data_IF_677401013659
#
_entry.id   IF_677401013659
#
_cell.length_a   1.000
_cell.length_b   1.000
_cell.length_c   1.000
_cell.angle_alpha   90.00
_cell.angle_beta   90.00
_cell.angle_gamma   90.00
#
_symmetry.space_group_name_H-M   'P 1'
#
loop_
_entity.id
_entity.type
_entity.pdbx_description
1 polymer ?
#
# COMPACT_ATOMS: atom_id res chain seq x y z
N UNK A 1 -12.10 -2.86 -23.76
CA UNK A 1 -11.60 -3.90 -23.85
C UNK A 1 -12.38 -5.06 -23.05
N UNK A 2 -13.27 -6.42 -23.09
CA UNK A 2 -13.93 -7.01 -21.80
C UNK A 2 -12.57 -7.79 -21.30
N UNK A 3 -12.71 -8.00 -20.07
CA UNK A 3 -12.04 -9.32 -19.78
C UNK A 3 -11.47 -10.50 -20.33
N UNK A 4 -10.58 -10.79 -20.90
CA UNK A 4 -10.67 -12.33 -21.40
C UNK A 4 -11.31 -13.80 -20.63
N UNK A 5 -11.77 -14.05 -21.49
CA UNK A 5 -12.56 -15.21 -20.99
C UNK A 5 -11.66 -16.65 -20.45
N UNK A 6 -10.97 -16.96 -19.58
CA UNK A 6 -10.26 -17.78 -18.83
C UNK A 6 -10.75 -18.21 -17.96
N UNK A 7 -12.57 -17.95 -17.31
CA UNK A 7 -13.15 -19.10 -16.94
C UNK A 7 -13.21 -20.43 -17.35
N UNK A 8 -11.90 -20.84 -17.39
CA UNK A 8 -11.99 -22.33 -17.07
C UNK A 8 -11.73 -22.80 -15.38
N UNK A 9 -13.12 -23.74 -15.61
CA UNK A 9 -13.98 -24.32 -14.29
C UNK A 9 -12.41 -25.21 -13.36
N UNK A 10 -11.43 -24.28 -12.91
CA UNK A 10 -10.25 -25.30 -12.21
C UNK A 10 -11.26 -25.83 -11.11
N UNK A 11 -11.27 -27.46 -11.12
CA UNK A 11 -12.28 -27.66 -9.75
C UNK A 11 -11.84 -27.99 -8.92
N UNK A 12 -10.71 -27.55 -8.65
CA UNK A 12 -10.50 -27.06 -6.98
C UNK A 12 -8.43 -25.98 -6.89
N UNK A 13 -8.64 -25.14 -5.66
CA UNK A 13 -7.90 -24.23 -5.25
C UNK A 13 -6.62 -25.13 -5.26
N UNK A 14 -5.56 -24.65 -6.07
CA UNK A 14 -4.56 -25.53 -5.86
C UNK A 14 -3.21 -24.64 -4.77
N UNK A 15 -2.84 -25.02 -3.71
CA UNK A 15 -2.07 -24.79 -2.60
C UNK A 15 -0.50 -25.03 -2.15
N UNK A 16 0.13 -24.30 -2.19
CA UNK A 16 1.66 -24.56 -1.90
C UNK A 16 1.72 -24.35 -0.68
N UNK A 17 2.21 -25.42 0.47
CA UNK A 17 2.66 -25.23 1.74
C UNK A 17 3.75 -25.36 2.07
N UNK A 18 4.27 -24.17 1.95
CA UNK A 18 5.61 -23.80 2.84
C UNK A 18 5.52 -23.18 4.45
N UNK A 19 6.21 -24.54 5.24
CA UNK A 19 5.68 -24.28 6.48
C UNK A 19 7.03 -25.53 7.41
N UNK A 20 7.29 -24.64 8.01
CA UNK A 20 8.94 -25.37 9.27
C UNK A 20 8.81 -26.41 9.74
N UNK A 21 7.60 -26.53 10.38
CA UNK A 21 6.87 -27.62 11.11
C UNK A 21 6.66 -28.91 10.62
N UNK A 22 7.08 -29.38 10.78
CA UNK A 22 6.67 -31.10 9.95
C UNK A 22 5.58 -31.24 10.31
N UNK A 23 4.87 -31.44 11.39
CA UNK A 23 3.63 -32.26 12.41
C UNK A 23 2.37 -31.00 11.77
N UNK A 24 2.90 -29.69 11.82
CA UNK A 24 2.10 -28.77 11.07
C UNK A 24 1.59 -29.03 9.81
N UNK A 25 2.67 -28.60 9.18
CA UNK A 25 2.80 -29.35 7.58
C UNK A 25 1.45 -30.48 7.46
N UNK A 26 2.13 -31.57 7.71
CA UNK A 26 1.27 -32.56 7.78
C UNK A 26 -0.18 -32.52 7.71
N UNK A 27 -0.54 -32.34 9.11
CA UNK A 27 -1.96 -31.98 9.79
C UNK A 27 -2.19 -30.82 8.44
N UNK A 28 -1.64 -30.04 7.80
CA UNK A 28 -2.38 -29.14 6.78
C UNK A 28 -2.79 -30.02 5.57
N UNK A 29 -1.99 -30.99 5.22
CA UNK A 29 -1.84 -31.80 4.22
C UNK A 29 -3.81 -32.40 4.70
N UNK A 30 -3.38 -33.32 5.48
CA UNK A 30 -4.78 -33.91 5.89
C UNK A 30 -5.72 -32.97 6.02
N UNK A 31 -5.79 -31.79 6.10
CA UNK A 31 -7.25 -30.58 6.37
C UNK A 31 -7.53 -30.75 5.02
N UNK A 32 -6.60 -29.96 4.53
CA UNK A 32 -6.90 -30.20 2.65
C UNK A 32 -7.80 -30.93 1.83
N UNK A 33 -7.14 -32.30 1.98
CA UNK A 33 -7.39 -33.66 1.64
C UNK A 33 -8.94 -34.08 1.50
N UNK A 34 -9.62 -33.64 3.26
CA UNK A 34 -10.62 -33.68 3.27
C UNK A 34 -11.76 -32.71 2.82
N UNK A 35 -11.18 -31.84 2.40
CA UNK A 35 -12.23 -30.23 2.01
C UNK A 35 -11.90 -30.53 0.54
N UNK A 36 -13.39 -30.69 0.33
CA UNK A 36 -13.70 -30.57 -1.46
C UNK A 36 -13.47 -29.14 -1.91
N UNK A 37 -12.57 -28.91 -2.82
CA UNK A 37 -12.21 -27.68 -4.22
C UNK A 37 -11.11 -27.25 -3.44
N UNK A 38 -10.19 -27.81 -2.87
CA UNK A 38 -8.66 -27.78 -2.58
C UNK A 38 -7.70 -28.67 -2.45
N UNK A 39 -6.17 -28.81 -3.11
CA UNK A 39 -5.79 -29.16 -3.69
C UNK A 39 -4.28 -29.25 -3.00
N UNK A 40 -3.51 -30.26 -2.88
CA UNK A 40 -2.13 -29.78 -2.03
C UNK A 40 -1.56 -29.98 -3.63
N UNK A 41 -0.68 -28.93 -4.13
CA UNK A 41 -0.26 -29.02 -5.43
C UNK A 41 1.51 -29.15 -4.79
N UNK A 42 2.19 -28.48 -4.01
CA UNK A 42 3.13 -28.65 -3.15
C UNK A 42 3.47 -28.45 -1.66
N UNK A 43 5.12 -28.82 -1.25
CA UNK A 43 5.15 -28.79 -0.10
C UNK A 43 6.73 -28.31 0.50
N UNK A 44 7.15 -27.48 1.18
CA UNK A 44 8.51 -27.43 0.91
C UNK A 44 8.21 -26.83 2.85
N UNK A 45 9.95 -26.96 3.30
CA UNK A 45 10.39 -26.82 4.58
C UNK A 45 12.05 -26.10 4.45
N UNK A 46 12.33 -25.81 3.54
CA UNK A 46 13.36 -25.20 3.11
C UNK A 46 13.66 -23.76 3.97
N UNK A 47 14.73 -23.11 4.20
CA UNK A 47 14.89 -21.86 4.65
C UNK A 47 15.01 -21.05 3.92
N UNK A 48 14.91 -21.25 2.34
CA UNK A 48 14.96 -20.22 1.53
C UNK A 48 13.40 -20.68 0.66
N UNK A 49 12.78 -20.06 -0.28
CA UNK A 49 11.37 -20.10 -0.93
C UNK A 49 12.38 -20.25 -2.34
N UNK A 50 12.53 -21.56 -3.13
CA UNK A 50 12.63 -22.08 -4.15
C UNK A 50 11.83 -21.86 -5.35
N UNK A 51 12.03 -20.28 -5.94
CA UNK A 51 11.65 -20.18 -7.56
C UNK A 51 11.05 -20.31 -8.12
N UNK A 52 12.10 -21.47 -8.64
CA UNK A 52 12.02 -22.13 -9.85
C UNK A 52 11.14 -23.67 -9.44
N UNK A 53 11.43 -24.10 -8.41
CA UNK A 53 10.12 -24.43 -8.25
C UNK A 53 8.48 -24.44 -7.86
N UNK A 54 8.82 -23.60 -7.49
CA UNK A 54 7.06 -23.03 -7.71
C UNK A 54 6.56 -22.42 -9.15
N UNK A 55 7.76 -21.96 -9.68
CA UNK A 55 7.54 -21.50 -11.59
C UNK A 55 7.10 -22.72 -11.99
N UNK A 56 7.58 -24.36 -11.80
CA UNK A 56 7.34 -25.68 -12.37
C UNK A 56 6.22 -26.49 -11.63
N UNK A 57 5.95 -25.94 -10.65
CA UNK A 57 4.70 -25.92 -9.87
C UNK A 57 3.28 -24.67 -9.78
N UNK A 58 2.99 -24.51 -10.62
CA UNK A 58 2.26 -23.40 -10.04
C UNK A 58 1.01 -23.71 -9.65
N UNK A 59 1.01 -22.61 -8.37
CA UNK A 59 -0.11 -22.89 -7.52
C UNK A 59 -0.74 -21.53 -7.45
N UNK A 60 -2.17 -21.45 -6.91
CA UNK A 60 -3.29 -20.46 -6.70
C UNK A 60 -2.73 -19.55 -5.48
N UNK A 61 -2.33 -20.40 -4.39
CA UNK A 61 -1.99 -19.61 -2.98
C UNK A 61 -0.36 -20.42 -2.43
N UNK A 62 0.06 -19.55 -2.04
CA UNK A 62 1.38 -20.21 -1.10
C UNK A 62 1.04 -19.33 0.51
N UNK A 63 0.62 -20.95 1.08
CA UNK A 63 0.88 -20.63 2.44
C UNK A 63 1.66 -21.09 3.66
N UNK A 64 2.30 -19.78 3.75
CA UNK A 64 3.34 -20.03 4.83
C UNK A 64 3.07 -19.69 6.56
N UNK A 65 4.20 -19.94 7.00
CA UNK A 65 3.91 -19.90 8.54
C UNK A 65 5.08 -19.11 9.10
N UNK A 66 5.75 -18.35 8.28
CA UNK A 66 6.88 -17.47 8.76
C UNK A 66 7.54 -16.15 7.30
N UNK A 67 7.16 -15.06 7.83
CA UNK A 67 7.34 -13.57 7.08
C UNK A 67 9.05 -14.10 7.02
N UNK A 68 9.61 -14.53 7.47
CA UNK A 68 11.33 -14.32 7.11
C UNK A 68 11.89 -15.31 6.27
N UNK A 69 11.14 -16.43 5.84
CA UNK A 69 11.33 -17.54 4.81
C UNK A 69 11.31 -17.02 3.82
N UNK A 70 10.79 -15.49 3.65
CA UNK A 70 10.55 -14.79 2.07
C UNK A 70 11.02 -13.67 2.07
N UNK A 71 11.09 -12.95 3.30
CA UNK A 71 11.30 -11.34 3.20
C UNK A 71 13.25 -11.19 2.84
N UNK A 72 13.17 -11.86 1.79
CA UNK A 72 14.25 -11.01 1.16
C UNK A 72 13.23 -10.12 -0.08
N UNK A 73 13.76 -8.81 0.27
CA UNK A 73 12.37 -8.02 -0.75
C UNK A 73 12.93 -8.68 -2.21
N UNK A 74 13.93 -9.24 -2.66
CA UNK A 74 14.27 -9.13 -4.11
C UNK A 74 13.36 -10.55 -4.68
N UNK A 75 13.63 -11.56 -3.53
CA UNK A 75 12.67 -12.99 -3.54
C UNK A 75 11.29 -12.60 -3.82
N UNK A 76 10.60 -11.97 -3.07
CA UNK A 76 9.08 -11.35 -3.52
C UNK A 76 8.93 -10.65 -4.89
N UNK A 77 9.76 -9.57 -5.27
CA UNK A 77 9.25 -8.84 -6.20
C UNK A 77 9.46 -9.98 -7.22
N UNK A 78 10.69 -10.52 -7.55
CA UNK A 78 10.71 -11.66 -8.25
C UNK A 78 9.63 -12.80 -8.54
N UNK A 79 9.11 -13.37 -7.60
CA UNK A 79 8.21 -14.36 -7.10
C UNK A 79 7.02 -13.47 -7.79
N UNK A 80 6.22 -12.55 -7.66
CA UNK A 80 5.42 -11.71 -8.32
C UNK A 80 5.47 -10.86 -9.49
N UNK A 81 6.91 -10.90 -10.35
CA UNK A 81 6.63 -10.88 -11.34
C UNK A 81 6.87 -12.11 -12.18
N UNK A 82 7.20 -13.42 -11.88
CA UNK A 82 6.92 -14.75 -12.52
C UNK A 82 5.31 -15.28 -12.35
N UNK A 83 5.03 -14.87 -10.79
CA UNK A 83 3.53 -15.75 -10.54
C UNK A 83 2.37 -14.52 -10.30
N UNK A 84 1.83 -13.43 -11.08
CA UNK A 84 1.40 -12.34 -10.80
C UNK A 84 -0.07 -12.77 -10.01
N UNK A 85 -0.70 -13.73 -10.62
CA UNK A 85 -1.74 -14.10 -9.54
C UNK A 85 -1.80 -14.86 -8.71
N UNK A 86 -0.63 -15.49 -8.30
CA UNK A 86 -0.55 -15.93 -7.08
C UNK A 86 -0.81 -15.22 -5.74
N UNK A 87 -1.19 -15.85 -4.78
CA UNK A 87 -1.71 -14.88 -3.17
C UNK A 87 -1.05 -15.58 -2.26
N UNK A 88 -0.75 -14.90 -1.45
CA UNK A 88 0.41 -15.14 -0.18
C UNK A 88 -0.83 -14.99 0.97
N UNK A 89 -0.76 -16.22 1.67
CA UNK A 89 -1.27 -16.18 2.92
C UNK A 89 -0.51 -16.55 4.11
N UNK A 90 -0.57 -15.63 4.74
CA UNK A 90 0.35 -15.89 6.28
C UNK A 90 -0.67 -16.51 7.40
N UNK A 91 -0.09 -17.55 8.48
CA UNK A 91 -0.69 -18.03 9.54
C UNK A 91 0.28 -18.20 10.81
N UNK A 92 -0.55 -18.23 11.66
CA UNK A 92 0.42 -18.46 12.94
C UNK A 92 1.05 -17.26 13.50
N UNK A 93 0.72 -15.91 12.77
CA UNK A 93 1.08 -14.59 13.10
C UNK A 93 1.13 -14.50 14.66
N UNK A 94 1.94 -13.42 14.89
CA UNK A 94 1.38 -11.89 16.33
C UNK A 94 0.24 -11.25 15.93
N UNK A 95 -0.21 -10.27 16.93
CA UNK A 95 -1.10 -9.58 16.99
C UNK A 95 -0.23 -7.99 17.03
N UNK A 96 1.30 -7.59 16.00
CA UNK A 96 2.13 -7.33 16.41
C UNK A 96 1.79 -6.50 15.26
N UNK A 97 1.08 -4.97 14.80
CA UNK A 97 1.06 -4.00 14.06
C UNK A 97 2.32 -3.59 13.04
N UNK A 98 3.46 -4.01 13.56
CA UNK A 98 4.33 -3.54 12.78
C UNK A 98 4.72 -4.85 11.35
N UNK A 99 4.73 -5.90 12.39
CA UNK A 99 4.77 -7.27 11.62
C UNK A 99 3.77 -7.29 10.45
N UNK A 100 2.53 -7.19 10.61
CA UNK A 100 1.03 -6.81 10.13
C UNK A 100 1.73 -5.81 8.72
N UNK A 101 1.79 -5.10 8.89
CA UNK A 101 2.12 -3.65 8.05
C UNK A 101 3.11 -3.91 7.09
N UNK A 102 4.38 -4.54 7.77
CA UNK A 102 5.51 -5.29 6.90
C UNK A 102 5.04 -6.75 5.86
N UNK A 103 4.42 -7.54 6.23
CA UNK A 103 3.24 -8.08 5.24
C UNK A 103 2.62 -7.56 4.11
N UNK A 104 2.13 -6.88 5.02
CA UNK A 104 0.99 -5.53 3.69
C UNK A 104 2.26 -5.34 2.57
N UNK A 105 2.90 -4.21 3.15
CA UNK A 105 3.74 -4.14 2.08
C UNK A 105 4.65 -4.86 1.21
N UNK A 106 4.67 -6.22 1.57
CA UNK A 106 5.69 -7.20 0.55
C UNK A 106 4.29 -7.70 -0.24
N UNK A 107 3.06 -7.67 -0.15
CA UNK A 107 2.01 -7.96 -0.92
C UNK A 107 0.85 -9.36 -0.51
N UNK A 108 1.19 -9.31 0.49
CA UNK A 108 0.23 -10.48 0.96
C UNK A 108 -0.69 -10.23 1.34
N UNK A 109 -1.95 -11.02 0.81
CA UNK A 109 -3.08 -11.08 0.75
C UNK A 109 -3.94 -12.37 1.61
N UNK A 110 -3.29 -12.52 3.02
CA UNK A 110 -3.89 -13.09 3.57
C UNK A 110 -3.21 -12.77 5.14
N UNK A 111 -3.63 -12.57 6.24
CA UNK A 111 -3.26 -12.71 7.51
C UNK A 111 -3.92 -13.41 8.58
N UNK A 112 -3.20 -14.60 9.15
CA UNK A 112 -4.14 -15.13 10.15
C UNK A 112 -3.12 -15.50 11.49
N UNK A 113 -3.87 -15.19 12.86
CA UNK A 113 -3.51 -15.21 13.69
C UNK A 113 -3.14 -16.51 14.24
N UNK A 114 -2.17 -16.79 15.42
CA UNK A 114 -1.74 -17.93 16.05
C UNK A 114 -2.74 -18.54 16.76
N UNK A 115 -3.59 -17.98 17.22
CA UNK A 115 -5.25 -18.97 17.45
C UNK A 115 -6.40 -18.86 15.98
N UNK A 116 -5.87 -18.50 14.90
CA UNK A 116 -6.51 -18.80 13.77
C UNK A 116 -7.04 -20.24 13.76
N UNK A 117 -8.31 -20.74 13.83
CA UNK A 117 -8.96 -22.03 13.61
C UNK A 117 -8.27 -22.50 12.18
N UNK A 118 -8.99 -24.05 11.89
CA UNK A 118 -8.64 -24.80 10.82
C UNK A 118 -9.73 -24.05 9.81
N UNK A 119 -10.56 -23.79 10.25
CA UNK A 119 -11.56 -23.37 8.99
C UNK A 119 -11.49 -21.66 8.92
N UNK A 120 -11.08 -21.37 9.60
CA UNK A 120 -10.54 -19.77 9.19
C UNK A 120 -9.39 -19.69 8.07
N UNK A 121 -8.30 -20.77 8.33
CA UNK A 121 -7.03 -21.19 7.04
C UNK A 121 -7.89 -21.35 5.81
N UNK A 122 -8.81 -22.65 6.15
CA UNK A 122 -9.97 -22.51 4.71
C UNK A 122 -10.52 -21.80 4.50
N UNK A 123 -11.27 -20.95 4.95
CA UNK A 123 -11.97 -19.42 4.84
C UNK A 123 -11.14 -18.47 4.05
N UNK A 124 -9.68 -18.22 4.46
CA UNK A 124 -8.62 -17.82 4.00
C UNK A 124 -8.16 -18.34 2.68
N UNK A 125 -8.14 -19.55 2.41
CA UNK A 125 -7.45 -19.56 1.30
C UNK A 125 -8.43 -19.34 0.14
N UNK A 126 -9.62 -19.94 0.40
CA UNK A 126 -11.03 -19.48 -0.48
C UNK A 126 -11.07 -18.31 -1.03
N UNK A 127 -10.64 -17.29 0.22
CA UNK A 127 -11.29 -16.02 0.17
C UNK A 127 -10.39 -15.11 -0.87
N UNK A 128 -9.25 -15.09 -0.36
CA UNK A 128 -7.84 -14.73 -1.68
C UNK A 128 -7.66 -14.75 -2.95
N UNK A 129 -8.73 -16.17 -3.00
CA UNK A 129 -8.45 -16.46 -4.37
C UNK A 129 -9.64 -15.80 -5.21
N UNK A 130 -10.90 -15.43 -4.11
CA UNK A 130 -12.13 -14.61 -4.83
C UNK A 130 -11.57 -13.09 -4.88
N UNK A 131 -10.32 -12.73 -4.57
CA UNK A 131 -10.00 -11.13 -4.45
C UNK A 131 -10.63 -10.53 -3.05
N UNK A 132 -10.80 -11.28 -2.38
CA UNK A 132 -10.74 -10.61 -0.68
C UNK A 132 -9.38 -11.19 -0.28
N UNK A 133 -9.06 -10.06 0.79
CA UNK A 133 -7.50 -9.33 1.60
C UNK A 133 -8.48 -10.60 3.15
N UNK A 134 -7.87 -11.04 3.71
CA UNK A 134 -8.05 -11.58 5.07
C UNK A 134 -7.12 -10.71 5.56
N UNK A 135 -7.68 -10.28 6.84
CA UNK A 135 -6.54 -9.21 7.90
C UNK A 135 -7.81 -9.40 9.49
N UNK A 136 -7.02 -9.38 10.02
CA UNK A 136 -7.59 -9.42 11.69
C UNK A 136 -7.97 -8.37 11.64
N UNK A 137 -9.34 -8.19 12.33
CA UNK A 137 -10.35 -6.70 12.56
C UNK A 137 -9.36 -5.41 13.36
N UNK A 138 -8.58 -6.45 14.29
CA UNK A 138 -7.54 -5.85 15.11
C UNK A 138 -6.47 -4.71 14.68
N UNK A 139 -6.07 -5.28 13.43
CA UNK A 139 -5.26 -4.65 12.77
C UNK A 139 -5.57 -4.00 11.56
N UNK A 140 -6.89 -4.36 11.12
CA UNK A 140 -7.39 -3.36 9.82
C UNK A 140 -7.39 -1.69 10.50
N UNK A 141 -7.57 -1.14 11.64
CA UNK A 141 -7.48 0.16 12.06
C UNK A 141 -5.75 0.37 11.94
N UNK A 142 -4.74 -0.33 11.93
CA UNK A 142 -3.26 0.10 11.48
C UNK A 142 -3.36 0.31 10.37
N UNK A 143 -3.67 -0.51 9.18
CA UNK A 143 -3.37 -0.32 7.85
C UNK A 143 -3.94 1.12 7.40
N UNK A 144 -5.58 1.32 7.94
CA UNK A 144 -6.13 2.29 7.62
C UNK A 144 -5.02 3.99 8.12
N UNK A 145 -4.64 3.97 9.12
CA UNK A 145 -3.54 5.07 9.76
C UNK A 145 -2.24 4.75 9.21
N UNK A 146 -2.04 3.38 8.41
CA UNK A 146 -0.86 3.77 7.71
C UNK A 146 -1.27 4.41 6.27
N UNK A 147 -1.88 3.84 5.68
CA UNK A 147 -2.50 4.63 4.30
C UNK A 147 -2.52 6.06 4.69
N UNK A 148 -3.41 6.54 5.60
CA UNK A 148 -3.84 7.76 6.18
C UNK A 148 -1.96 8.49 5.70
N UNK A 149 -1.25 8.06 6.67
CA UNK A 149 -0.09 8.74 6.61
C UNK A 149 0.73 8.43 5.32
N UNK A 150 0.59 7.26 4.70
CA UNK A 150 1.60 7.68 3.02
C UNK A 150 0.85 8.47 2.41
N UNK A 151 -0.45 8.94 2.38
CA UNK A 151 -1.17 9.67 1.62
C UNK A 151 -0.47 11.52 1.75
N UNK A 152 -0.85 11.57 3.12
CA UNK A 152 -0.24 12.58 3.33
C UNK A 152 1.07 13.12 3.24
N UNK A 153 1.93 12.20 3.94
CA UNK A 153 3.72 12.30 3.07
C UNK A 153 3.53 12.61 1.53
N UNK A 154 3.36 11.97 0.92
CA UNK A 154 3.23 12.46 -0.31
C UNK A 154 2.34 13.16 -1.15
N UNK A 155 1.09 14.09 -0.66
CA UNK A 155 0.73 14.96 -1.04
C UNK A 155 1.88 15.97 -0.26
N UNK A 156 2.66 15.87 0.31
CA UNK A 156 3.94 17.30 1.02
C UNK A 156 4.47 17.08 0.01
N UNK A 157 5.53 15.92 -0.11
CA UNK A 157 6.49 15.72 -0.41
C UNK A 157 6.23 16.11 -2.52
N UNK A 158 5.25 16.21 -3.11
CA UNK A 158 4.90 16.40 -4.47
C UNK A 158 4.68 18.12 -4.28
N UNK A 159 3.75 18.56 -3.06
CA UNK A 159 3.69 19.85 -2.72
C UNK A 159 5.17 20.50 -2.99
N UNK A 160 6.26 20.01 -2.09
CA UNK A 160 7.57 20.45 -1.87
C UNK A 160 8.33 20.53 -3.26
N UNK A 161 8.40 19.53 -4.10
CA UNK A 161 8.83 19.56 -5.69
C UNK A 161 8.46 20.25 -6.48
N UNK A 162 6.96 20.12 -6.97
CA UNK A 162 6.54 21.20 -7.30
C UNK A 162 7.11 22.62 -7.04
N UNK A 163 6.56 23.25 -5.98
CA UNK A 163 7.60 24.13 -5.43
C UNK A 163 8.55 24.44 -5.52
N UNK A 164 9.86 23.33 -5.52
CA UNK A 164 11.15 23.27 -6.25
C UNK A 164 11.14 23.69 -7.19
N UNK A 165 10.58 22.75 -8.25
CA UNK A 165 10.46 23.38 -9.67
C UNK A 165 10.11 24.41 -10.28
N UNK A 166 9.48 25.37 -9.50
CA UNK A 166 8.82 26.51 -10.33
C UNK A 166 9.88 27.72 -9.34
N UNK A 167 11.04 27.37 -8.38
CA UNK A 167 11.75 28.27 -7.52
C UNK A 167 11.47 29.23 -6.21
N UNK A 168 9.85 28.29 -5.99
CA UNK A 168 9.04 29.18 -5.17
C UNK A 168 8.96 28.18 -3.47
N UNK A 169 9.50 28.91 -2.72
CA UNK A 169 9.75 27.95 -1.17
C UNK A 169 7.75 27.61 -0.89
N UNK A 170 8.01 26.37 -0.09
CA UNK A 170 6.80 25.96 0.74
C UNK A 170 6.28 27.42 1.46
N UNK A 171 6.74 28.03 2.12
CA UNK A 171 6.21 28.77 2.52
C UNK A 171 5.52 30.29 2.01
N UNK A 172 6.04 30.38 0.77
CA UNK A 172 5.75 31.28 -0.42
C UNK A 172 4.03 30.45 -0.90
N UNK A 173 4.15 29.73 -0.89
CA UNK A 173 3.08 28.48 -1.47
C UNK A 173 1.79 28.77 -0.48
N UNK A 174 2.25 28.59 0.95
CA UNK A 174 1.10 28.64 2.00
C UNK A 174 0.16 30.24 2.24
N UNK A 175 1.64 31.00 1.49
CA UNK A 175 0.69 32.51 1.84
C UNK A 175 -0.28 32.95 0.40
N UNK A 176 -0.08 32.26 -0.75
CA UNK A 176 -0.49 32.14 -1.57
C UNK A 176 -1.54 31.25 -1.67
N UNK A 177 -1.45 30.60 -1.13
CA UNK A 177 -3.41 29.85 -0.66
C UNK A 177 -4.53 30.58 0.05
N UNK A 178 -3.72 31.17 0.96
CA UNK A 178 -4.52 32.42 1.80
C UNK A 178 -5.06 33.27 0.72
N UNK A 179 -4.03 34.09 0.15
CA UNK A 179 -4.36 34.89 -1.00
C UNK A 179 -5.56 34.19 -1.53
N UNK A 180 -5.79 32.81 -2.24
CA UNK A 180 -6.30 32.29 -3.22
C UNK A 180 -7.80 32.16 -2.38
N UNK A 181 -8.04 31.91 -1.42
CA UNK A 181 -8.94 32.28 -0.02
C UNK A 181 -9.30 33.60 -0.06
N UNK A 182 -9.30 34.72 -0.81
CA UNK A 182 -9.49 35.83 -0.58
C UNK A 182 -9.23 36.73 1.09
N UNK A 183 -8.58 36.03 1.33
CA UNK A 183 -8.14 37.03 2.84
C UNK A 183 -7.38 37.67 2.51
N UNK A 184 -7.13 39.05 3.04
CA UNK A 184 -6.34 40.43 3.56
C UNK A 184 -5.01 40.08 4.03
N UNK A 185 -4.33 41.48 3.86
CA UNK A 185 -2.68 40.53 4.29
C UNK A 185 -2.80 41.02 6.29
N UNK A 186 -3.62 41.72 6.52
CA UNK A 186 -3.60 41.37 7.88
C UNK A 186 -4.34 40.21 8.67
N UNK A 187 -5.12 39.93 7.63
CA UNK A 187 -5.96 38.22 8.24
C UNK A 187 -4.41 36.94 7.66
N UNK A 188 -4.41 36.84 6.83
CA UNK A 188 -2.61 36.44 6.39
C UNK A 188 -1.80 36.14 7.28
N UNK A 189 -1.42 37.51 8.29
CA UNK A 189 -0.64 37.86 9.05
C UNK A 189 -0.48 37.88 10.08
N UNK A 190 -2.36 37.25 10.74
CA UNK A 190 -2.40 36.81 12.23
C UNK A 190 -2.21 35.38 12.06
N UNK A 191 -2.47 35.25 10.70
CA UNK A 191 -2.89 33.37 10.58
C UNK A 191 -1.39 32.60 10.27
N UNK A 192 -0.71 33.11 9.87
CA UNK A 192 0.64 32.66 9.79
C UNK A 192 1.70 33.71 10.46
N UNK A 193 1.54 34.03 12.09
CA UNK A 193 2.46 34.90 12.92
C UNK A 193 3.30 36.10 12.49
N UNK A 194 2.95 37.02 11.39
CA UNK A 194 3.63 37.48 10.74
C UNK A 194 3.34 38.91 11.15
N UNK A 195 3.75 40.16 10.50
CA UNK A 195 3.12 41.42 10.55
C UNK A 195 3.25 41.43 8.68
N UNK A 196 2.27 42.29 9.15
CA UNK A 196 1.57 42.68 7.66
C UNK A 196 2.87 43.21 6.16
N UNK A 197 3.46 43.84 7.06
CA UNK A 197 4.42 44.28 6.05
C UNK A 197 5.09 43.15 5.70
N UNK A 198 5.50 41.77 5.92
CA UNK A 198 6.15 40.63 5.70
C UNK A 198 5.41 40.08 4.72
N UNK A 199 3.60 39.95 5.11
CA UNK A 199 3.52 39.75 4.43
C UNK A 199 3.11 40.22 2.66
N UNK A 200 2.80 41.50 2.92
CA UNK A 200 3.10 42.26 1.08
C UNK A 200 4.06 42.25 0.90
N UNK A 201 5.29 42.14 1.43
CA UNK A 201 6.91 42.00 1.00
C UNK A 201 6.74 40.70 0.37
N UNK A 202 6.25 39.41 0.85
CA UNK A 202 6.52 38.40 0.35
C UNK A 202 5.44 37.89 -0.82
N UNK A 203 4.05 38.78 -0.77
CA UNK A 203 3.11 38.79 -2.16
C UNK A 203 3.88 39.46 -3.53
N UNK A 204 5.13 40.46 -2.83
CA UNK A 204 5.10 41.41 -4.00
C UNK A 204 6.34 40.60 -4.49
N UNK A 205 7.57 40.14 -3.67
CA UNK A 205 8.53 39.19 -4.47
C UNK A 205 7.67 37.62 -5.53
N UNK A 206 6.40 37.37 -4.59
CA UNK A 206 6.05 36.25 -5.42
C UNK A 206 5.38 36.36 -6.90
N UNK A 207 4.86 37.67 -6.51
CA UNK A 207 4.47 38.27 -8.00
C UNK A 207 5.24 38.79 -9.05
N UNK A 208 6.43 39.29 -8.70
CA UNK A 208 7.78 39.37 -9.11
C UNK A 208 8.02 37.82 -9.91
N UNK A 209 8.27 37.00 -9.11
CA UNK A 209 8.89 36.03 -9.89
C UNK A 209 7.80 35.09 -10.59
N UNK A 210 6.38 35.11 -10.38
CA UNK A 210 5.87 34.54 -11.21
C UNK A 210 5.30 35.69 -12.82
N UNK A 211 5.84 36.73 -12.83
CA UNK A 211 5.66 37.82 -13.66
C UNK A 211 4.25 37.75 -13.74
N UNK A 212 3.65 38.37 -12.54
CA UNK A 212 2.11 38.76 -12.69
C UNK A 212 2.54 40.83 -12.13
N UNK A 213 0.95 40.79 -12.62
CA UNK A 213 1.52 42.30 -11.83
C UNK A 213 0.01 42.27 -11.35
N UNK A 214 -0.82 41.66 -11.11
CA UNK A 214 -1.60 41.89 -9.61
C UNK A 214 -2.03 40.18 -8.71
N UNK A 215 -2.22 41.03 -7.79
CA UNK A 215 -2.57 39.59 -6.78
C UNK A 215 -3.65 38.58 -7.16
N UNK A 216 -4.23 38.44 -8.41
CA UNK A 216 -5.40 37.67 -8.61
C UNK A 216 -4.82 36.82 -10.01
N UNK A 217 -3.71 37.92 -10.60
CA UNK A 217 -3.29 36.74 -11.91
C UNK A 217 -2.26 35.97 -11.23
N UNK A 218 -1.24 36.62 -10.07
CA UNK A 218 -0.26 35.88 -9.53
C UNK A 218 -1.15 34.54 -8.90
N UNK A 219 -2.57 34.62 -8.40
CA UNK A 219 -3.45 33.35 -7.76
C UNK A 219 -3.95 32.44 -9.62
N UNK A 220 -4.29 33.11 -10.22
CA UNK A 220 -4.30 32.26 -11.50
C UNK A 220 -3.13 31.88 -12.41
N UNK A 221 -2.13 32.23 -12.70
CA UNK A 221 -1.21 31.81 -12.96
C UNK A 221 -0.86 30.54 -12.04
N UNK A 222 -0.15 30.39 -10.81
CA UNK A 222 -0.08 29.46 -9.74
C UNK A 222 -0.83 27.94 -9.80
N UNK A 223 -2.49 28.61 -10.11
CA UNK A 223 -3.19 27.35 -10.35
C UNK A 223 -3.33 26.37 -11.34
N UNK A 224 -2.61 27.61 -12.90
CA UNK A 224 -2.44 26.98 -13.89
C UNK A 224 -1.04 26.26 -13.88
N UNK A 225 0.23 26.56 -13.27
CA UNK A 225 1.19 25.90 -13.04
C UNK A 225 0.83 24.59 -12.09
N UNK A 226 -0.11 24.65 -11.69
CA UNK A 226 -0.22 23.37 -10.31
C UNK A 226 0.07 23.38 -8.84
N UNK A 227 0.61 24.84 -8.87
CA UNK A 227 1.19 24.55 -7.38
C UNK A 227 -0.29 25.46 -6.47
N UNK A 228 -0.90 25.49 -6.84
CA UNK A 228 -2.58 26.02 -6.13
C UNK A 228 -3.42 25.16 -6.50
N UNK A 229 -4.43 24.39 -5.40
CA UNK A 229 -5.67 24.06 -5.80
C UNK A 229 -6.44 24.86 -6.94
N UNK A 230 -7.25 24.30 -7.96
CA UNK A 230 -8.65 24.91 -8.34
C UNK A 230 -9.05 24.62 -7.59
N UNK A 231 -10.07 26.28 -7.49
CA UNK A 231 -11.20 26.84 -6.73
C UNK A 231 -12.81 25.84 -6.86
#
# INVERSE_FOLDING_TARGET
MPPSIREKARSAISVHLFVQNRLLREALVRLFQKRAGISVAGKSHQSELDLDFLTATPCDVLLLDSITAVCTDDSLQGLFQRLPELKIVLFGMDENPENFLEAVKLGVSGYLLNDASSEDIISAVRGVVQGEAVCPGKLCMSLFQYVARELTQKSVLADQEACLKAGLTFRQRQLMSLVAKGMTNKEIAASLSLSEFTVKNHIHRIMKQVEAETRHEAVDLMRAGGFLPNA
#
